data_IF_322667270969
#
_entry.id   IF_322667270969
#
_cell.length_a   1.000
_cell.length_b   1.000
_cell.length_c   1.000
_cell.angle_alpha   90.00
_cell.angle_beta   90.00
_cell.angle_gamma   90.00
#
_symmetry.space_group_name_H-M   'P 1'
#
loop_
_entity.id
_entity.type
_entity.pdbx_description
1 polymer ?
#
# COMPACT_ATOMS: atom_id res chain seq x y z
N UNK A 1 11.74 17.81 7.50
CA UNK A 1 10.15 18.21 7.86
C UNK A 1 9.80 18.20 6.23
N UNK A 2 8.83 17.66 5.89
CA UNK A 2 7.86 17.68 4.44
C UNK A 2 6.67 17.79 4.95
N UNK A 3 5.96 18.44 3.54
CA UNK A 3 4.12 18.39 3.94
C UNK A 3 3.35 17.01 2.92
N UNK A 4 2.25 16.75 4.33
CA UNK A 4 1.21 16.01 3.40
C UNK A 4 0.26 16.92 2.36
N UNK A 5 0.47 16.90 1.10
CA UNK A 5 0.04 17.19 -0.08
C UNK A 5 -0.93 16.24 -0.68
N UNK A 6 -2.02 17.02 -1.38
CA UNK A 6 -2.79 16.28 -1.93
C UNK A 6 -2.71 16.04 -3.41
N UNK A 7 -2.40 14.97 -4.03
CA UNK A 7 -2.25 14.67 -5.52
C UNK A 7 -3.80 14.11 -6.64
N UNK A 8 -3.37 14.84 -7.39
CA UNK A 8 -3.76 14.48 -8.62
C UNK A 8 -3.23 13.70 -9.76
N UNK A 9 -3.74 12.29 -9.73
CA UNK A 9 -3.77 11.15 -10.63
C UNK A 9 -3.87 11.33 -12.12
N UNK A 10 -2.85 11.68 -13.00
CA UNK A 10 -3.01 11.84 -14.49
C UNK A 10 -3.17 10.56 -15.30
N UNK A 11 -1.97 9.51 -14.88
CA UNK A 11 -2.13 8.55 -15.62
C UNK A 11 -1.22 7.48 -15.13
N UNK A 12 -1.02 6.33 -15.47
CA UNK A 12 -0.61 5.23 -14.82
C UNK A 12 0.45 4.77 -16.14
N UNK A 13 1.83 4.27 -16.17
CA UNK A 13 2.52 3.25 -16.73
C UNK A 13 2.32 2.28 -16.05
N UNK A 14 2.22 1.43 -17.20
CA UNK A 14 2.02 -0.16 -16.90
C UNK A 14 3.33 -0.80 -16.31
N UNK A 15 3.13 -1.66 -15.26
CA UNK A 15 4.83 -2.36 -15.43
C UNK A 15 4.90 -3.57 -16.24
N UNK A 16 5.86 -3.93 -16.19
CA UNK A 16 6.65 -5.41 -17.52
C UNK A 16 7.29 -5.69 -16.19
N UNK A 17 7.98 -7.59 -16.77
CA UNK A 17 8.85 -8.10 -16.04
C UNK A 17 10.44 -7.11 -16.87
N UNK A 18 10.62 -6.74 -15.70
CA UNK A 18 12.03 -6.22 -15.48
C UNK A 18 12.15 -4.78 -15.76
N UNK A 19 10.92 -4.08 -15.44
CA UNK A 19 10.44 -2.56 -15.56
C UNK A 19 9.29 -2.60 -14.71
N UNK A 20 9.76 -1.72 -13.12
CA UNK A 20 8.21 -1.51 -12.46
C UNK A 20 8.16 -0.55 -13.37
N UNK A 21 6.66 0.12 -13.42
CA UNK A 21 5.82 1.24 -13.58
C UNK A 21 5.75 2.14 -12.77
N UNK A 22 4.59 3.33 -12.72
CA UNK A 22 4.49 4.37 -11.97
C UNK A 22 3.36 4.88 -12.32
N UNK A 23 2.34 5.32 -11.33
CA UNK A 23 1.52 6.15 -10.87
C UNK A 23 2.22 7.52 -11.51
N UNK A 24 1.35 8.12 -12.11
CA UNK A 24 2.09 9.43 -12.63
C UNK A 24 1.07 10.31 -12.32
N UNK A 25 1.32 11.64 -11.54
CA UNK A 25 0.77 12.47 -11.07
C UNK A 25 1.54 14.07 -10.53
N UNK A 26 0.38 15.26 -10.41
CA UNK A 26 0.88 16.30 -9.98
C UNK A 26 -0.01 16.48 -8.29
N UNK A 27 1.01 17.40 -7.92
CA UNK A 27 0.41 17.88 -6.37
C UNK A 27 -0.92 19.27 -7.02
N UNK A 28 -1.78 18.66 -6.15
CA UNK A 28 -2.83 20.26 -6.21
C UNK A 28 -2.40 20.94 -5.73
N UNK A 29 -3.11 22.54 -6.26
CA UNK A 29 -2.73 23.09 -5.87
C UNK A 29 -3.82 23.47 -4.49
N UNK A 30 -3.63 23.46 -3.37
CA UNK A 30 -4.26 23.02 -1.68
C UNK A 30 -3.32 23.20 -1.16
N UNK A 31 -3.84 23.63 0.15
CA UNK A 31 -3.06 23.87 1.48
C UNK A 31 -2.50 21.96 2.08
N UNK A 32 -1.52 22.02 2.40
CA UNK A 32 -1.23 21.18 3.02
C UNK A 32 -2.19 20.45 4.31
N UNK A 33 -2.08 19.48 4.16
CA UNK A 33 -3.25 18.15 4.80
C UNK A 33 -2.63 18.05 6.13
N UNK A 34 -1.18 18.02 6.61
CA UNK A 34 -0.54 17.28 7.68
C UNK A 34 1.28 17.81 7.51
N UNK A 35 1.83 17.14 8.28
CA UNK A 35 2.99 17.39 8.49
C UNK A 35 3.81 15.98 8.39
N UNK A 36 4.91 16.15 7.80
CA UNK A 36 6.11 14.83 8.11
C UNK A 36 7.24 14.94 9.43
N UNK A 37 7.27 14.26 10.15
CA UNK A 37 8.10 13.99 11.28
C UNK A 37 9.04 13.41 11.20
N UNK A 38 9.00 12.02 10.64
CA UNK A 38 9.96 11.29 10.43
C UNK A 38 10.59 10.82 9.12
N UNK A 39 11.06 10.01 8.94
CA UNK A 39 11.34 9.20 7.49
C UNK A 39 12.10 8.11 7.69
N UNK A 40 11.86 6.90 8.19
CA UNK A 40 12.40 5.37 8.59
C UNK A 40 12.67 4.88 7.27
N UNK A 41 13.51 3.56 7.57
CA UNK A 41 13.96 2.58 7.05
C UNK A 41 11.61 1.98 7.21
N UNK A 42 11.78 2.21 8.23
CA UNK A 42 10.25 1.11 8.47
C UNK A 42 9.00 2.07 8.00
N UNK A 43 9.17 3.60 7.41
CA UNK A 43 7.99 3.96 7.17
C UNK A 43 7.93 5.88 7.19
N UNK A 44 7.12 6.11 6.40
CA UNK A 44 7.05 7.63 6.72
C UNK A 44 5.82 8.18 7.74
N UNK A 45 6.47 8.81 8.86
CA UNK A 45 5.88 9.18 9.90
C UNK A 45 5.15 11.23 10.43
N UNK A 46 3.82 11.24 10.66
CA UNK A 46 3.52 12.53 10.57
C UNK A 46 2.33 12.62 11.29
N UNK A 47 1.76 14.13 11.36
CA UNK A 47 0.14 14.41 11.51
C UNK A 47 -0.38 15.09 10.69
N UNK A 48 -1.65 14.06 10.31
CA UNK A 48 -2.71 15.21 9.57
C UNK A 48 -3.22 15.91 10.50
N UNK A 49 -3.52 17.15 9.90
CA UNK A 49 -4.45 18.69 10.72
C UNK A 49 -5.92 17.83 10.58
N UNK A 50 -6.67 17.02 10.23
CA UNK A 50 -7.70 16.54 10.30
C UNK A 50 -7.88 15.33 10.03
N UNK A 51 -8.88 14.21 10.57
CA UNK A 51 -8.67 13.18 10.01
C UNK A 51 -9.59 13.15 9.01
N UNK A 52 -9.84 12.23 7.80
CA UNK A 52 -10.86 12.19 6.97
C UNK A 52 -12.55 12.11 7.73
N UNK A 53 -13.56 12.51 7.59
CA UNK A 53 -14.56 12.84 7.97
C UNK A 53 -15.26 11.76 7.87
N UNK A 54 -15.18 10.90 6.76
CA UNK A 54 -15.65 9.61 6.23
C UNK A 54 -14.64 8.23 6.34
N UNK A 55 -14.79 7.16 6.92
CA UNK A 55 -14.32 5.83 7.26
C UNK A 55 -15.02 4.85 7.99
N UNK A 56 -15.19 3.72 7.53
CA UNK A 56 -14.79 2.79 8.77
C UNK A 56 -13.65 2.55 9.52
N UNK A 57 -13.38 2.57 11.09
CA UNK A 57 -12.26 2.28 11.65
C UNK A 57 -12.19 0.57 10.90
N UNK A 58 -11.20 0.34 10.67
CA UNK A 58 -10.60 -1.54 11.02
C UNK A 58 -9.64 -2.00 11.34
N UNK A 59 -9.76 -2.76 12.28
CA UNK A 59 -9.26 -3.19 13.05
C UNK A 59 -7.80 -3.69 12.88
N UNK A 60 -6.29 -3.39 13.09
CA UNK A 60 -5.52 -4.24 13.34
C UNK A 60 -5.40 -5.28 13.35
N UNK A 61 -4.94 -6.65 12.48
CA UNK A 61 -5.03 -7.68 12.68
C UNK A 61 -3.03 -8.20 13.64
N UNK A 62 -3.40 -8.89 14.19
CA UNK A 62 -2.06 -8.99 14.82
C UNK A 62 -1.55 -10.53 13.66
N UNK A 63 0.01 -10.25 13.54
CA UNK A 63 0.88 -11.19 12.66
C UNK A 63 -0.08 -12.42 12.76
N UNK A 64 -0.52 -13.57 14.10
CA UNK A 64 -1.06 -14.80 13.94
C UNK A 64 -2.11 -14.63 13.30
N UNK A 65 -2.70 -13.93 12.92
CA UNK A 65 -4.69 -13.85 12.58
C UNK A 65 -4.17 -13.68 11.39
N UNK A 66 -3.36 -13.34 10.20
CA UNK A 66 -2.89 -13.14 9.16
C UNK A 66 -2.37 -14.83 8.54
N UNK A 67 -3.20 -15.29 7.52
CA UNK A 67 -2.77 -16.49 6.44
C UNK A 67 -2.62 -16.22 5.55
N UNK A 68 -1.81 -17.17 4.38
CA UNK A 68 -1.94 -17.37 3.05
C UNK A 68 -3.11 -17.65 2.68
N UNK A 69 -3.49 -17.16 1.61
CA UNK A 69 -4.74 -16.95 0.98
C UNK A 69 -5.17 -15.80 0.48
N UNK A 70 -7.01 -15.71 0.10
CA UNK A 70 -7.41 -14.67 -0.66
C UNK A 70 -7.46 -13.11 0.53
N UNK A 71 -7.17 -12.21 0.41
CA UNK A 71 -6.88 -11.11 0.22
C UNK A 71 -7.63 -9.93 -0.54
N UNK A 72 -7.81 -8.48 0.36
CA UNK A 72 -7.78 -7.33 -0.57
C UNK A 72 -6.44 -6.40 -0.64
N UNK A 73 -6.80 -5.75 -1.71
CA UNK A 73 -5.55 -4.58 -1.75
C UNK A 73 -6.69 -3.29 -2.03
N UNK A 74 -6.06 -2.48 -1.55
CA UNK A 74 -7.06 -1.53 -1.34
C UNK A 74 -6.19 -0.31 -2.02
N UNK A 75 -6.62 0.55 -2.99
CA UNK A 75 -5.41 1.32 -4.06
C UNK A 75 -6.01 2.47 -4.88
N UNK A 76 -5.72 3.34 -4.82
CA UNK A 76 -6.23 4.08 -5.97
C UNK A 76 -5.20 4.20 -6.76
N UNK A 77 -5.49 3.86 -8.26
CA UNK A 77 -4.88 4.63 -9.56
C UNK A 77 -5.36 5.05 -10.68
N UNK A 78 -5.85 5.86 -10.87
CA UNK A 78 -7.06 7.21 -11.01
C UNK A 78 -7.40 7.97 -10.07
N UNK A 79 -7.75 9.28 -11.04
CA UNK A 79 -8.19 10.18 -10.26
C UNK A 79 -10.03 10.55 -9.99
N UNK A 80 -10.20 9.46 -10.60
CA UNK A 80 -12.48 9.11 -10.84
C UNK A 80 -12.66 8.32 -10.39
N UNK A 81 -12.14 7.33 -9.75
CA UNK A 81 -12.77 6.12 -9.11
C UNK A 81 -12.56 6.11 -7.69
N UNK A 82 -11.32 7.10 -7.26
CA UNK A 82 -10.80 6.61 -5.54
C UNK A 82 -10.37 5.18 -5.28
N UNK A 83 -10.04 5.22 -4.02
CA UNK A 83 -9.70 4.21 -3.39
C UNK A 83 -10.83 3.16 -3.55
N UNK A 84 -10.25 1.63 -4.16
CA UNK A 84 -11.11 0.54 -5.20
C UNK A 84 -10.00 -0.50 -4.41
N UNK A 85 -11.08 -1.46 -3.89
CA UNK A 85 -10.71 -3.28 -3.46
C UNK A 85 -10.32 -3.69 -4.54
N UNK A 86 -9.00 -4.51 -4.83
CA UNK A 86 -8.86 -5.55 -5.69
C UNK A 86 -8.47 -7.07 -5.05
N UNK A 87 -8.51 -7.87 -5.67
CA UNK A 87 -8.29 -9.03 -5.27
C UNK A 87 -6.86 -9.55 -5.19
N UNK A 88 -6.24 -9.60 -4.30
CA UNK A 88 -4.94 -10.46 -3.98
C UNK A 88 -5.06 -11.50 -2.88
N UNK A 89 -3.93 -12.27 -3.27
CA UNK A 89 -3.74 -13.19 -2.54
C UNK A 89 -2.47 -13.21 -1.76
N UNK A 90 -2.11 -13.58 -0.50
CA UNK A 90 -1.00 -13.64 0.65
C UNK A 90 -0.31 -15.32 0.24
N UNK A 91 0.57 -14.74 -0.10
CA UNK A 91 1.67 -16.42 -0.82
C UNK A 91 2.16 -16.76 0.32
N UNK A 92 2.74 -15.76 0.87
CA UNK A 92 3.93 -16.46 1.81
C UNK A 92 3.95 -15.54 2.96
N UNK A 93 4.28 -16.14 4.16
CA UNK A 93 4.16 -14.90 5.76
C UNK A 93 5.91 -15.72 6.35
N UNK A 94 6.52 -14.41 6.68
CA UNK A 94 8.00 -14.89 7.01
C UNK A 94 7.71 -13.98 8.36
N UNK A 95 7.51 -14.49 9.52
CA UNK A 95 7.62 -13.88 11.13
C UNK A 95 9.25 -13.29 11.41
N UNK A 96 10.24 -13.54 10.28
CA UNK A 96 11.33 -13.22 10.80
C UNK A 96 12.04 -11.75 11.13
N UNK A 97 11.78 -10.80 11.88
CA UNK A 97 12.14 -9.62 12.15
C UNK A 97 13.29 -9.02 11.61
N UNK A 98 14.30 -10.02 10.98
CA UNK A 98 15.59 -9.33 10.56
C UNK A 98 15.42 -8.85 9.21
N UNK A 99 14.15 -8.78 8.83
CA UNK A 99 13.64 -8.38 7.14
C UNK A 99 12.17 -7.44 7.67
N UNK A 100 12.15 -6.76 8.33
CA UNK A 100 10.96 -5.62 9.13
C UNK A 100 9.90 -5.06 7.97
N UNK A 101 10.30 -4.71 6.70
CA UNK A 101 9.63 -4.68 5.69
C UNK A 101 8.98 -5.35 4.57
N UNK A 102 9.71 -6.98 4.77
CA UNK A 102 9.73 -7.82 3.76
C UNK A 102 8.41 -9.29 4.59
N UNK A 103 7.54 -8.93 5.37
CA UNK A 103 6.99 -9.89 6.05
C UNK A 103 5.95 -11.21 5.43
N UNK A 104 5.48 -10.61 3.99
CA UNK A 104 4.17 -10.83 3.22
C UNK A 104 4.95 -10.86 1.97
N UNK A 105 4.14 -12.10 1.26
CA UNK A 105 4.52 -11.92 -0.67
C UNK A 105 3.01 -11.67 -0.96
N UNK A 106 2.90 -10.68 -1.18
CA UNK A 106 1.67 -10.59 -2.25
C UNK A 106 1.37 -10.54 -3.57
N UNK A 107 0.50 -11.69 -4.23
CA UNK A 107 -0.16 -11.63 -5.58
C UNK A 107 -0.88 -11.03 -5.67
N UNK A 108 -0.73 -10.22 -7.14
CA UNK A 108 -2.55 -9.35 -7.45
C UNK A 108 -2.73 -10.28 -8.63
N UNK A 109 -4.28 -10.93 -8.04
CA UNK A 109 -5.14 -11.58 -8.85
C UNK A 109 -6.33 -11.04 -9.03
N UNK A 110 -6.40 -9.45 -9.33
CA UNK A 110 -7.58 -8.85 -9.87
C UNK A 110 -7.24 -8.38 -11.19
N UNK A 111 -8.07 -9.19 -12.43
CA UNK A 111 -7.75 -8.99 -13.60
C UNK A 111 -8.15 -7.55 -14.05
N UNK A 112 -8.88 -6.38 -13.35
CA UNK A 112 -9.20 -5.20 -13.67
C UNK A 112 -8.10 -4.55 -13.47
N UNK A 113 -7.42 -4.78 -12.15
CA UNK A 113 -6.36 -4.18 -11.38
C UNK A 113 -4.75 -4.08 -13.10
N UNK A 114 -4.66 -5.40 -12.51
CA UNK A 114 -3.72 -6.08 -13.69
C UNK A 114 -3.93 -5.85 -15.47
N UNK A 115 -4.75 -5.83 -15.85
CA UNK A 115 -5.30 -4.76 -16.66
C UNK A 115 -5.03 -3.54 -17.29
N UNK A 116 -5.31 -2.62 -16.02
CA UNK A 116 -4.63 -1.24 -16.14
C UNK A 116 -3.31 -1.18 -16.15
N UNK A 117 -2.52 -1.94 -15.30
CA UNK A 117 -1.11 -1.41 -14.83
C UNK A 117 -0.72 -2.20 -14.71
N UNK A 118 -0.74 -3.65 -15.35
CA UNK A 118 0.11 -4.78 -15.56
C UNK A 118 0.48 -5.33 -14.56
N UNK A 119 0.47 -5.13 -13.14
CA UNK A 119 0.65 -5.36 -11.67
C UNK A 119 0.69 -4.24 -10.32
N UNK A 120 1.78 -4.68 -10.13
CA UNK A 120 2.04 -3.58 -8.65
C UNK A 120 3.49 -2.72 -9.52
N UNK A 121 2.37 -1.45 -9.33
CA UNK A 121 3.87 0.44 -9.73
C UNK A 121 4.01 0.90 -8.52
N UNK A 122 5.38 1.52 -8.82
CA UNK A 122 5.75 2.25 -8.03
C UNK A 122 4.67 3.65 -7.81
N UNK A 123 4.31 4.31 -6.43
CA UNK A 123 3.14 4.83 -5.63
C UNK A 123 2.10 4.24 -5.26
N UNK A 124 2.00 2.89 -5.50
CA UNK A 124 1.36 1.75 -4.68
C UNK A 124 1.80 1.66 -3.06
N UNK A 125 3.04 1.53 -3.20
CA UNK A 125 3.65 1.38 -1.72
C UNK A 125 2.81 2.33 -0.72
N UNK A 126 2.64 1.61 0.35
CA UNK A 126 1.29 1.87 1.62
C UNK A 126 0.30 1.80 1.25
N UNK A 127 0.06 1.04 -0.27
CA UNK A 127 -1.95 0.34 -0.15
C UNK A 127 -1.99 -0.25 0.87
N UNK A 128 -3.02 -0.15 1.54
CA UNK A 128 -3.88 -1.25 2.54
C UNK A 128 -4.26 -2.42 2.04
N UNK A 129 -3.71 -3.63 2.53
CA UNK A 129 -3.94 -4.91 3.06
C UNK A 129 -5.17 -5.74 3.79
N UNK A 130 -6.17 -5.95 3.31
CA UNK A 130 -7.33 -5.99 4.12
C UNK A 130 -7.55 -7.97 4.28
N UNK A 131 -7.78 -8.49 5.02
CA UNK A 131 -8.01 -10.12 5.87
C UNK A 131 -8.78 -10.15 6.53
N UNK A 132 -9.73 -11.15 6.26
CA UNK A 132 -10.91 -11.43 7.75
C UNK A 132 -11.43 -9.85 7.95
N UNK A 133 -11.70 -9.23 6.65
CA UNK A 133 -12.43 -7.81 7.76
C UNK A 133 -10.95 -7.11 8.82
N UNK A 134 -9.88 -7.25 8.97
CA UNK A 134 -8.62 -6.53 9.34
C UNK A 134 -7.73 -5.96 8.56
N UNK A 135 -7.14 -5.29 8.92
CA UNK A 135 -5.84 -4.31 8.41
C UNK A 135 -4.67 -5.50 8.81
N UNK A 136 -4.01 -6.15 7.93
CA UNK A 136 -3.09 -6.79 7.61
C UNK A 136 -1.87 -6.62 7.70
N UNK A 137 -1.53 -4.96 6.74
CA UNK A 137 -0.84 -4.69 6.35
C UNK A 137 -0.79 -3.97 5.27
N UNK A 138 0.34 -3.30 4.45
CA UNK A 138 0.91 -2.27 3.70
C UNK A 138 1.67 -3.19 2.71
N UNK A 139 1.29 -3.18 1.55
CA UNK A 139 2.20 -3.35 0.18
C UNK A 139 3.31 -2.11 0.38
N UNK A 140 4.91 -3.26 -0.10
CA UNK A 140 5.98 -2.01 -0.10
C UNK A 140 6.78 -2.09 -1.41
N UNK A 141 7.17 -3.43 -1.56
CA UNK A 141 7.86 -3.34 -2.78
C UNK A 141 7.58 -4.34 -3.61
N UNK A 142 7.69 -4.19 -4.78
CA UNK A 142 7.64 -4.90 -6.39
C UNK A 142 8.55 -5.78 -6.18
N UNK A 143 8.01 -6.83 -6.84
CA UNK A 143 9.15 -7.98 -7.34
C UNK A 143 9.79 -7.64 -8.82
N UNK A 144 11.00 -7.17 -9.05
CA UNK A 144 11.11 -6.62 -10.48
C UNK A 144 10.60 -7.58 -11.86
N UNK A 145 11.17 -8.83 -11.45
CA UNK A 145 10.92 -10.03 -12.72
C UNK A 145 9.69 -10.54 -12.69
N UNK A 146 9.08 -10.42 -11.75
CA UNK A 146 7.41 -10.10 -11.67
C UNK A 146 6.68 -9.35 -11.35
N UNK A 147 6.12 -8.37 -11.94
CA UNK A 147 5.53 -7.01 -11.57
C UNK A 147 4.02 -7.68 -10.84
N UNK A 148 3.54 -9.14 -10.66
CA UNK A 148 2.42 -9.59 -10.40
C UNK A 148 2.59 -9.68 -8.71
N UNK A 149 3.49 -9.46 -8.18
CA UNK A 149 4.18 -10.32 -7.17
C UNK A 149 5.10 -8.83 -6.14
N UNK A 150 4.18 -9.04 -4.77
CA UNK A 150 5.86 -8.38 -4.45
C UNK A 150 5.47 -8.27 -2.68
N UNK A 151 6.50 -7.43 -1.79
CA UNK A 151 6.60 -7.67 -0.70
C UNK A 151 5.32 -6.52 -0.01
N UNK A 152 5.28 -7.07 1.65
CA UNK A 152 4.14 -6.15 2.48
C UNK A 152 4.77 -6.78 3.48
N UNK A 153 4.14 -5.30 4.59
CA UNK A 153 4.61 -5.52 5.88
C UNK A 153 3.35 -5.01 6.63
N UNK A 154 3.70 -5.89 8.03
CA UNK A 154 2.67 -6.39 8.70
C UNK A 154 2.26 -4.60 9.55
N UNK A 155 0.82 -4.58 9.55
CA UNK A 155 0.02 -3.03 9.74
C UNK A 155 0.84 -3.44 11.85
N UNK A 156 0.91 -4.11 12.47
CA UNK A 156 1.45 -4.80 13.73
C UNK A 156 2.48 -3.91 13.82
N UNK A 157 3.64 -3.98 12.50
CA UNK A 157 4.72 -3.61 12.74
C UNK A 157 4.49 -1.99 12.52
N UNK A 158 4.03 -1.99 11.82
CA UNK A 158 4.00 -0.23 11.48
C UNK A 158 3.27 0.56 12.97
N UNK A 159 2.47 -0.11 13.46
CA UNK A 159 2.25 0.54 14.59
C UNK A 159 2.98 0.33 15.73
N UNK A 160 4.04 -0.02 16.03
CA UNK A 160 4.97 -0.01 16.69
C UNK A 160 6.15 0.77 16.56
N UNK A 161 5.98 1.71 15.79
CA UNK A 161 6.70 3.47 15.62
C UNK A 161 5.52 4.39 15.64
N UNK A 162 4.53 4.14 16.08
CA UNK A 162 3.84 5.17 16.09
C UNK A 162 3.50 5.50 17.65
N UNK A 163 3.55 7.01 18.06
CA UNK A 163 3.16 7.33 19.39
C UNK A 163 1.63 7.09 19.99
#
# INVERSE_FOLDING_TARGET
NGDIVPIRITSVVKSMCGHPGTLCGSFADSDAEGTLSQNSEHGVYGKINALPQQGELIPVAFRQEIVRGAAQLICTIDDTSGPCAYNVEIEDISYNDRQSVKNMVIHITDERLLRQTGGIVQGMSGSPILQNGQLAGALTHVFINDPTRGYAVFAETMTAFTD
#
